data_IF_327411384611
#
_entry.id   IF_327411384611
#
_cell.length_a   1.000
_cell.length_b   1.000
_cell.length_c   1.000
_cell.angle_alpha   90.00
_cell.angle_beta   90.00
_cell.angle_gamma   90.00
#
_symmetry.space_group_name_H-M   'P 1'
#
loop_
_entity.id
_entity.type
_entity.pdbx_description
1 polymer ?
#
# COMPACT_ATOMS: atom_id res chain seq x y z
N UNK A 1 55.78 13.73 33.86
CA UNK A 1 54.65 12.69 33.23
C UNK A 1 54.32 13.71 31.89
N UNK A 2 54.65 13.59 30.67
CA UNK A 2 53.57 14.03 29.39
C UNK A 2 52.28 13.43 29.05
N UNK A 3 51.55 14.25 29.18
CA UNK A 3 50.34 13.90 29.02
C UNK A 3 50.53 14.15 26.87
N UNK A 4 50.34 13.22 26.66
CA UNK A 4 49.89 13.02 25.21
C UNK A 4 48.42 12.70 24.71
N UNK A 5 48.21 14.48 24.21
CA UNK A 5 46.83 14.36 23.62
C UNK A 5 46.81 13.98 22.22
N UNK A 6 46.19 12.34 21.86
CA UNK A 6 45.85 12.10 20.76
C UNK A 6 44.68 13.12 20.26
N UNK A 7 45.10 14.06 19.09
CA UNK A 7 44.01 14.65 18.42
C UNK A 7 43.35 13.57 17.23
N UNK A 8 41.96 13.34 17.92
CA UNK A 8 40.78 12.27 17.09
C UNK A 8 40.73 13.29 16.03
N UNK A 9 41.58 13.09 14.51
CA UNK A 9 40.81 13.54 13.40
C UNK A 9 39.19 12.51 13.02
N UNK A 10 38.16 13.07 13.16
CA UNK A 10 36.84 12.75 12.95
C UNK A 10 36.78 12.88 11.62
N UNK A 11 36.97 12.13 10.64
CA UNK A 11 36.70 11.78 9.23
C UNK A 11 35.41 12.17 9.22
N UNK A 12 34.76 13.50 8.98
CA UNK A 12 33.21 13.35 8.44
C UNK A 12 33.37 13.56 7.20
N UNK A 13 32.43 11.89 6.80
CA UNK A 13 31.91 10.86 5.51
C UNK A 13 30.50 12.03 4.86
N UNK A 14 31.09 13.23 4.35
CA UNK A 14 30.15 13.57 3.51
C UNK A 14 29.17 12.96 2.97
N UNK A 15 28.01 11.83 2.90
CA UNK A 15 26.88 11.46 2.37
C UNK A 15 26.81 12.35 1.54
N UNK A 16 27.14 12.27 0.21
CA UNK A 16 26.79 12.59 -1.28
C UNK A 16 25.24 12.56 -1.58
N UNK A 17 24.93 13.79 -1.73
CA UNK A 17 23.18 13.78 -2.07
C UNK A 17 23.06 13.22 -3.56
N UNK A 18 21.99 12.01 -3.19
CA UNK A 18 21.38 11.36 -4.40
C UNK A 18 21.05 12.44 -5.53
N UNK A 19 21.20 11.97 -6.90
CA UNK A 19 20.88 12.91 -7.79
C UNK A 19 19.46 13.39 -8.37
N UNK A 20 18.30 12.53 -7.49
CA UNK A 20 16.92 12.51 -7.25
C UNK A 20 16.46 12.52 -6.01
N UNK A 21 15.36 13.04 -6.27
CA UNK A 21 14.37 13.63 -4.71
C UNK A 21 12.91 12.49 -4.85
N UNK A 22 12.66 11.67 -3.85
CA UNK A 22 11.42 11.58 -3.65
C UNK A 22 10.51 11.70 -2.43
N UNK A 23 9.22 11.41 -2.70
CA UNK A 23 8.83 11.74 -1.61
C UNK A 23 8.01 10.79 -0.37
N UNK A 24 8.08 10.53 0.94
CA UNK A 24 7.43 9.18 1.67
C UNK A 24 6.77 9.98 2.71
N UNK A 25 5.76 9.43 3.61
CA UNK A 25 4.63 10.18 4.04
C UNK A 25 4.41 8.67 4.80
N UNK A 26 4.31 8.70 6.38
CA UNK A 26 3.95 7.58 7.25
C UNK A 26 3.80 8.12 8.42
N UNK A 27 2.52 6.93 8.81
CA UNK A 27 1.98 7.39 9.84
C UNK A 27 2.73 7.10 11.37
N UNK A 28 3.05 8.52 12.06
CA UNK A 28 3.84 8.60 13.37
C UNK A 28 3.39 7.57 14.33
N UNK A 29 2.05 6.40 14.25
CA UNK A 29 1.38 5.33 15.51
C UNK A 29 1.49 3.93 14.20
N UNK A 30 1.37 2.96 14.90
CA UNK A 30 1.46 1.35 13.96
C UNK A 30 -0.04 1.29 14.51
N UNK A 31 -0.75 0.27 13.51
CA UNK A 31 -1.68 -0.35 13.42
C UNK A 31 -1.63 -1.70 13.45
N UNK A 32 -2.60 -2.46 14.16
CA UNK A 32 -2.35 -3.64 13.91
C UNK A 32 -3.94 -4.04 13.61
N UNK A 33 -3.71 -5.28 12.58
CA UNK A 33 -4.70 -5.40 11.43
C UNK A 33 -5.64 -4.26 11.08
N UNK A 34 -6.64 -4.61 10.36
CA UNK A 34 -7.73 -3.73 9.93
C UNK A 34 -7.85 -3.81 8.44
N UNK A 35 -8.90 -2.83 7.87
CA UNK A 35 -9.13 -2.40 6.57
C UNK A 35 -8.66 -1.50 5.97
N UNK A 36 -7.34 -1.00 5.13
CA UNK A 36 -7.00 0.36 4.79
C UNK A 36 -7.52 0.67 3.53
N UNK A 37 -8.24 1.62 3.12
CA UNK A 37 -9.03 2.13 2.01
C UNK A 37 -7.96 3.27 1.54
N UNK A 38 -7.38 3.46 0.49
CA UNK A 38 -6.89 4.74 -0.10
C UNK A 38 -7.10 4.63 -1.77
N UNK A 39 -7.63 6.19 -1.99
CA UNK A 39 -8.09 6.85 -2.85
C UNK A 39 -6.80 7.16 -3.61
N UNK A 40 -6.21 7.24 -4.75
CA UNK A 40 -4.61 6.96 -5.06
C UNK A 40 -4.78 7.55 -6.65
N UNK A 41 -3.93 8.13 -7.35
CA UNK A 41 -3.27 7.94 -9.08
C UNK A 41 -2.11 7.90 -8.91
N UNK A 42 -1.77 6.68 -9.33
CA UNK A 42 -0.28 6.94 -9.27
C UNK A 42 0.84 7.49 -10.44
N UNK A 43 1.84 6.88 -10.15
CA UNK A 43 3.24 7.69 -11.23
C UNK A 43 3.50 6.79 -12.11
N UNK A 44 3.87 7.42 -13.72
CA UNK A 44 4.02 6.58 -14.64
C UNK A 44 5.57 6.97 -14.86
N UNK A 45 6.02 5.73 -15.26
CA UNK A 45 7.65 6.24 -16.05
C UNK A 45 8.14 5.09 -15.65
N UNK A 46 9.42 4.85 -16.64
CA UNK A 46 9.90 2.95 -16.34
C UNK A 46 10.83 3.18 -14.95
N UNK A 47 11.17 2.39 -14.40
CA UNK A 47 12.29 2.44 -13.42
C UNK A 47 12.04 3.41 -11.75
N UNK A 48 10.22 3.47 -12.43
CA UNK A 48 9.52 4.58 -10.93
C UNK A 48 8.94 3.30 -10.18
N UNK A 49 8.48 3.44 -8.70
CA UNK A 49 7.99 3.08 -8.23
C UNK A 49 6.98 4.18 -7.22
N UNK A 50 5.61 3.50 -7.09
CA UNK A 50 4.56 4.32 -6.41
C UNK A 50 3.96 3.48 -5.54
N UNK A 51 3.62 3.67 -3.99
CA UNK A 51 3.37 2.49 -3.37
C UNK A 51 2.20 2.85 -1.94
N UNK A 52 1.73 2.36 -1.89
CA UNK A 52 1.11 2.14 -0.62
C UNK A 52 1.46 0.88 0.21
N UNK A 53 2.25 0.79 1.68
CA UNK A 53 2.15 -0.11 2.16
C UNK A 53 2.10 -0.25 3.60
N UNK A 54 2.11 -1.52 4.57
CA UNK A 54 2.39 -1.33 6.11
C UNK A 54 3.78 -1.55 6.53
N UNK A 55 4.23 -1.31 7.17
CA UNK A 55 5.67 -1.96 7.88
C UNK A 55 5.72 -1.50 9.48
N UNK A 56 6.16 -2.89 9.60
CA UNK A 56 7.05 -2.67 11.11
C UNK A 56 7.90 -1.82 11.19
N UNK A 57 8.12 -0.46 11.99
CA UNK A 57 9.04 0.21 11.92
C UNK A 57 10.16 -0.22 12.60
N UNK A 58 11.60 -0.53 12.07
CA UNK A 58 12.78 -1.30 12.59
C UNK A 58 12.88 -2.77 12.21
N UNK A 59 11.95 -2.96 11.15
CA UNK A 59 12.29 -4.63 10.16
C UNK A 59 13.41 -4.49 9.58
N UNK A 60 13.91 -3.05 9.50
CA UNK A 60 15.15 -3.11 8.23
C UNK A 60 16.47 -3.45 9.32
N UNK A 61 16.33 -3.54 10.78
CA UNK A 61 17.92 -3.63 11.93
C UNK A 61 18.02 -4.88 11.81
N UNK A 62 18.93 -5.02 12.10
CA UNK A 62 19.52 -6.65 12.10
C UNK A 62 19.21 -7.18 13.04
N UNK A 63 18.49 -8.63 13.14
CA UNK A 63 18.11 -9.47 13.87
C UNK A 63 16.54 -9.25 14.36
N UNK A 64 16.28 -8.08 13.66
CA UNK A 64 14.62 -7.75 13.78
C UNK A 64 13.91 -8.84 12.77
N UNK A 65 12.96 -9.32 13.57
CA UNK A 65 11.66 -9.72 12.31
C UNK A 65 11.20 -8.70 11.40
N UNK A 66 10.84 -9.03 10.61
CA UNK A 66 10.33 -8.66 8.90
C UNK A 66 8.87 -8.67 9.61
N UNK A 67 8.24 -7.08 9.37
CA UNK A 67 6.78 -7.34 8.84
C UNK A 67 6.19 -6.17 7.93
N UNK A 68 5.76 -6.51 6.82
CA UNK A 68 5.22 -5.40 5.73
C UNK A 68 4.15 -5.87 4.52
N UNK A 69 3.68 -5.36 4.24
CA UNK A 69 2.63 -5.90 3.33
C UNK A 69 2.12 -4.75 2.51
N UNK A 70 2.64 -4.80 1.05
CA UNK A 70 2.67 -3.90 0.18
C UNK A 70 1.58 -3.83 -1.11
N UNK A 71 1.45 -2.81 -1.64
CA UNK A 71 1.01 -2.14 -3.09
C UNK A 71 2.30 -1.50 -3.59
N UNK A 72 2.55 -2.22 -4.45
CA UNK A 72 3.83 -1.50 -5.68
C UNK A 72 2.93 -1.24 -6.83
N UNK A 73 2.67 -0.35 -7.52
CA UNK A 73 2.75 -0.02 -8.62
C UNK A 73 3.84 0.44 -9.70
N UNK A 74 4.09 -0.25 -10.93
CA UNK A 74 5.78 -0.07 -11.54
C UNK A 74 5.06 0.91 -12.30
N UNK A 75 5.82 1.66 -12.62
CA UNK A 75 5.67 2.67 -13.50
C UNK A 75 6.06 2.56 -14.96
N UNK A 76 6.73 1.57 -15.09
CA UNK A 76 6.80 0.74 -16.39
C UNK A 76 5.13 0.71 -17.33
N UNK A 77 5.81 0.23 -18.11
CA UNK A 77 4.52 -0.22 -19.26
C UNK A 77 3.62 0.34 -19.34
N UNK A 78 3.23 1.96 -19.27
CA UNK A 78 2.22 2.84 -19.30
C UNK A 78 1.60 2.48 -17.76
N UNK A 79 2.14 2.06 -16.32
CA UNK A 79 1.63 1.80 -15.02
C UNK A 79 0.18 0.76 -15.09
N UNK A 80 0.47 0.08 -15.77
CA UNK A 80 -0.22 -1.06 -16.37
C UNK A 80 -0.51 -2.99 -15.29
N UNK A 81 0.39 -2.62 -14.36
CA UNK A 81 0.89 -3.70 -13.49
C UNK A 81 1.74 -2.94 -12.62
N UNK A 82 1.11 -3.89 -11.04
CA UNK A 82 1.25 -3.61 -9.99
C UNK A 82 2.20 -4.75 -9.19
N UNK A 83 2.72 -4.50 -8.03
CA UNK A 83 3.19 -6.13 -7.15
C UNK A 83 2.02 -5.98 -5.72
N UNK A 84 1.51 -6.65 -5.51
CA UNK A 84 1.69 -7.18 -4.14
C UNK A 84 2.31 -8.46 -3.36
N UNK A 85 3.13 -7.88 -2.10
CA UNK A 85 3.97 -8.69 -1.70
C UNK A 85 3.67 -8.90 0.25
N UNK A 86 3.98 -9.96 0.74
CA UNK A 86 4.17 -9.92 1.70
C UNK A 86 5.35 -10.18 2.57
N UNK A 87 6.25 -9.64 2.90
CA UNK A 87 7.34 -9.34 3.87
C UNK A 87 7.53 -9.98 5.14
N UNK A 88 7.96 -10.87 5.46
CA UNK A 88 8.49 -11.48 6.79
C UNK A 88 9.60 -12.39 7.03
N UNK A 89 10.30 -12.59 8.09
CA UNK A 89 11.34 -13.49 8.57
C UNK A 89 12.13 -12.90 9.21
N UNK A 90 13.16 -13.45 10.36
CA UNK A 90 14.64 -12.78 10.83
C UNK A 90 16.04 -13.72 9.85
N UNK A 91 16.97 -12.16 9.60
CA UNK A 91 17.82 -12.41 8.55
C UNK A 91 18.00 -12.74 7.57
N UNK A 92 17.06 -13.41 6.93
CA UNK A 92 16.53 -13.83 5.58
C UNK A 92 15.15 -13.74 5.65
N UNK A 93 14.74 -12.99 4.57
CA UNK A 93 12.83 -12.01 3.92
C UNK A 93 12.99 -13.19 3.23
N UNK A 94 11.58 -13.42 4.12
CA UNK A 94 10.74 -14.53 3.37
C UNK A 94 9.24 -13.24 2.46
N UNK A 95 9.84 -13.62 1.32
CA UNK A 95 8.61 -12.99 0.11
C UNK A 95 7.46 -13.58 -0.52
N UNK A 96 6.11 -13.29 -0.47
CA UNK A 96 5.81 -13.94 -1.65
C UNK A 96 4.64 -13.12 -2.63
N UNK A 97 5.66 -12.66 -3.71
CA UNK A 97 5.56 -11.39 -4.56
C UNK A 97 4.73 -12.06 -5.95
N UNK A 98 3.58 -11.32 -6.24
CA UNK A 98 2.87 -11.45 -6.87
C UNK A 98 2.42 -9.83 -8.26
N UNK A 99 2.44 -10.41 -9.37
CA UNK A 99 2.77 -9.29 -10.29
C UNK A 99 0.98 -9.27 -10.77
N UNK A 100 0.14 -8.66 -10.85
CA UNK A 100 -1.27 -8.19 -11.32
C UNK A 100 -1.27 -7.28 -12.35
N UNK A 101 -2.03 -7.64 -13.47
CA UNK A 101 -2.08 -6.80 -14.45
C UNK A 101 -3.89 -6.00 -14.29
N UNK A 102 -3.62 -4.43 -14.42
CA UNK A 102 -5.54 -3.92 -14.37
C UNK A 102 -6.06 -4.05 -15.46
N UNK A 103 -5.51 -4.55 -16.60
CA UNK A 103 -5.96 -4.14 -18.03
C UNK A 103 -5.89 -2.44 -18.47
N UNK A 104 -5.84 -1.46 -18.00
CA UNK A 104 -6.36 -0.08 -17.52
C UNK A 104 -4.92 0.38 -16.99
N UNK A 105 -4.26 1.94 -17.50
CA UNK A 105 -3.49 2.59 -16.34
C UNK A 105 -3.69 2.88 -15.39
N UNK A 106 -2.99 2.41 -14.69
CA UNK A 106 -3.42 2.99 -13.23
C UNK A 106 -3.01 4.81 -13.03
N UNK A 107 -2.32 4.93 -13.77
CA UNK A 107 -1.96 6.45 -13.93
C UNK A 107 -2.39 7.26 -14.58
N UNK A 108 -3.76 6.58 -15.29
CA UNK A 108 -4.70 7.45 -15.84
C UNK A 108 -5.73 8.04 -15.20
N UNK A 109 -6.30 7.51 -14.05
CA UNK A 109 -7.18 8.20 -13.06
C UNK A 109 -6.93 7.85 -11.15
N UNK A 110 -8.15 8.32 -11.16
CA UNK A 110 -7.93 7.49 -9.51
C UNK A 110 -8.44 6.20 -9.42
N UNK A 111 -7.75 5.39 -8.27
CA UNK A 111 -8.36 4.35 -8.09
C UNK A 111 -8.18 4.11 -6.67
N UNK A 112 -9.40 2.93 -5.97
CA UNK A 112 -9.71 2.65 -4.86
C UNK A 112 -9.07 1.32 -4.47
N UNK A 113 -8.07 1.46 -3.63
CA UNK A 113 -6.70 0.26 -3.45
C UNK A 113 -7.48 -0.06 -1.77
N UNK A 114 -8.02 -1.66 -1.69
CA UNK A 114 -8.11 -1.57 -0.43
C UNK A 114 -7.12 -2.86 -0.14
N UNK A 115 -6.64 -3.02 1.55
CA UNK A 115 -6.02 -4.06 1.94
C UNK A 115 -6.65 -3.95 3.30
N UNK A 116 -7.21 -5.15 3.29
CA UNK A 116 -7.36 -6.21 4.21
C UNK A 116 -6.42 -6.96 4.96
N UNK A 117 -6.09 -6.73 6.21
CA UNK A 117 -5.36 -7.43 7.36
C UNK A 117 -6.16 -7.38 8.27
N UNK A 118 -6.18 -9.32 8.73
CA UNK A 118 -6.54 -9.76 9.54
C UNK A 118 -5.57 -11.09 10.20
N UNK A 119 -5.79 -11.81 11.27
CA UNK A 119 -4.78 -12.62 12.17
C UNK A 119 -5.04 -13.39 10.68
N UNK A 120 -6.04 -13.98 10.13
CA UNK A 120 -5.91 -15.27 9.51
C UNK A 120 -5.88 -15.03 7.82
N UNK A 121 -5.90 -13.37 7.30
CA UNK A 121 -5.86 -13.40 5.70
C UNK A 121 -5.29 -11.96 5.68
N UNK A 122 -4.40 -11.66 4.25
CA UNK A 122 -4.37 -10.72 4.09
C UNK A 122 -5.07 -10.73 2.60
N UNK A 123 -5.71 -8.92 2.42
CA UNK A 123 -6.24 -9.28 0.43
C UNK A 123 -6.42 -8.28 0.15
N UNK A 124 -6.10 -8.21 -1.00
CA UNK A 124 -6.11 -6.80 -1.57
C UNK A 124 -7.22 -6.39 -2.63
N UNK A 125 -7.67 -5.21 -2.62
CA UNK A 125 -8.53 -4.90 -3.74
C UNK A 125 -8.48 -3.93 -4.54
N UNK A 126 -8.59 -3.85 -5.80
CA UNK A 126 -8.60 -2.34 -6.58
C UNK A 126 -10.39 -2.18 -6.96
N UNK A 127 -10.31 -1.02 -6.58
CA UNK A 127 -12.01 -0.64 -6.83
C UNK A 127 -13.07 -1.34 -6.44
N UNK A 128 -12.81 -2.42 -5.66
CA UNK A 128 -14.14 -3.07 -5.06
C UNK A 128 -14.00 -4.50 -5.51
N UNK A 129 -12.74 -5.01 -6.28
CA UNK A 129 -12.81 -6.11 -7.59
C UNK A 129 -11.71 -6.66 -6.56
N UNK A 130 -11.96 -8.33 -5.30
CA UNK A 130 -11.06 -8.78 -4.50
C UNK A 130 -9.65 -9.31 -5.61
N UNK A 131 -8.73 -8.56 -6.23
CA UNK A 131 -7.18 -9.40 -7.14
C UNK A 131 -6.70 -10.37 -6.19
N UNK A 132 -6.11 -11.03 -4.78
CA UNK A 132 -5.82 -11.63 -4.11
C UNK A 132 -6.19 -11.62 -2.74
N UNK A 133 -5.92 -12.53 -2.27
CA UNK A 133 -6.19 -13.13 -0.73
C UNK A 133 -5.07 -14.47 -0.48
N UNK A 134 -4.04 -14.01 0.57
CA UNK A 134 -3.68 -14.67 1.09
C UNK A 134 -3.69 -15.50 2.58
N UNK A 135 -3.29 -16.48 2.89
CA UNK A 135 -3.48 -17.13 4.03
C UNK A 135 -2.77 -18.02 4.89
N UNK A 136 -2.10 -18.39 5.72
CA UNK A 136 -1.51 -19.19 6.33
C UNK A 136 -0.15 -18.49 6.56
N UNK A 137 0.88 -19.28 7.07
CA UNK A 137 1.57 -19.42 8.22
C UNK A 137 2.46 -17.85 8.14
N UNK A 138 2.88 -17.21 6.23
CA UNK A 138 3.36 -15.76 6.44
C UNK A 138 2.05 -14.83 7.03
N UNK A 139 1.13 -14.68 6.71
CA UNK A 139 0.34 -14.19 7.67
C UNK A 139 0.21 -14.30 8.75
N UNK A 140 -0.07 -15.12 9.15
CA UNK A 140 -0.17 -15.65 10.64
C UNK A 140 1.35 -15.12 11.91
N UNK A 141 2.17 -14.72 10.67
CA UNK A 141 3.38 -14.07 11.43
C UNK A 141 3.34 -12.62 11.69
N UNK A 142 2.12 -12.07 10.70
CA UNK A 142 2.06 -10.64 10.90
C UNK A 142 1.12 -10.23 12.08
N UNK A 143 2.09 -10.14 13.08
CA UNK A 143 1.55 -9.88 14.79
C UNK A 143 1.99 -8.56 15.44
N UNK A 144 2.28 -7.27 14.84
CA UNK A 144 3.32 -6.73 15.33
C UNK A 144 2.61 -5.23 14.55
N UNK A 145 1.97 -3.85 15.55
CA UNK A 145 1.38 -2.79 15.12
C UNK A 145 2.67 -2.40 13.64
N UNK A 146 2.13 -2.16 12.41
CA UNK A 146 2.52 -1.28 11.33
C UNK A 146 2.09 0.19 11.25
N UNK A 147 2.81 1.06 10.77
CA UNK A 147 2.64 2.01 10.23
C UNK A 147 2.34 2.25 8.58
N UNK A 148 1.22 2.76 8.45
CA UNK A 148 1.11 3.01 7.05
C UNK A 148 1.70 3.67 6.36
N UNK A 149 2.24 3.41 5.24
CA UNK A 149 3.22 4.50 4.41
C UNK A 149 2.81 4.77 3.04
N UNK A 150 3.34 5.55 2.67
CA UNK A 150 3.28 6.49 1.23
C UNK A 150 4.77 6.08 0.53
N UNK A 151 5.25 5.79 -0.40
CA UNK A 151 6.27 6.55 -1.11
C UNK A 151 6.52 6.41 -2.42
N UNK A 152 7.01 7.29 -3.19
CA UNK A 152 7.41 7.19 -4.48
C UNK A 152 8.89 7.55 -5.11
N UNK A 153 9.59 6.51 -5.34
CA UNK A 153 10.74 6.61 -5.82
C UNK A 153 11.16 5.78 -6.95
N UNK A 154 12.68 5.70 -7.14
CA UNK A 154 13.20 4.97 -8.60
C UNK A 154 13.80 3.77 -7.79
N UNK A 155 13.76 2.54 -7.95
CA UNK A 155 14.95 1.28 -8.20
C UNK A 155 16.08 1.13 -8.96
N UNK A 156 17.12 0.94 -8.39
CA UNK A 156 18.39 0.34 -9.24
C UNK A 156 18.00 -0.96 -10.30
N UNK A 157 17.44 -2.33 -9.58
CA UNK A 157 17.15 -3.20 -10.14
C UNK A 157 16.07 -3.08 -11.08
N UNK A 158 16.89 -2.77 -12.46
CA UNK A 158 16.55 -3.21 -13.59
C UNK A 158 15.45 -3.79 -14.44
N UNK A 159 15.86 -4.95 -13.54
CA UNK A 159 15.03 -6.38 -14.29
C UNK A 159 13.86 -6.16 -13.73
N UNK A 160 13.56 -5.87 -12.54
CA UNK A 160 12.23 -5.52 -12.05
C UNK A 160 11.15 -4.44 -12.25
N UNK A 161 11.95 -3.12 -12.42
CA UNK A 161 10.99 -2.14 -12.51
C UNK A 161 11.63 -1.54 -14.20
N UNK A 162 12.53 -1.78 -15.09
CA UNK A 162 12.87 -1.61 -15.84
C UNK A 162 13.81 -0.38 -15.65
N UNK A 163 14.51 -0.39 -16.96
CA UNK A 163 15.57 1.28 -17.16
C UNK A 163 15.08 2.18 -16.53
N UNK A 164 15.64 3.11 -15.64
CA UNK A 164 14.76 4.43 -15.29
C UNK A 164 15.14 5.16 -16.66
N UNK A 165 14.44 6.53 -16.76
CA UNK A 165 14.26 7.27 -18.32
C UNK A 165 14.06 8.50 -17.26
N UNK A 166 15.04 9.38 -16.84
CA UNK A 166 14.95 10.12 -16.15
C UNK A 166 14.50 11.60 -16.94
N UNK A 167 14.21 11.27 -18.42
CA UNK A 167 13.63 12.66 -18.60
C UNK A 167 11.90 12.20 -18.67
N UNK A 168 11.59 11.85 -17.85
CA UNK A 168 10.02 11.42 -17.28
C UNK A 168 10.04 12.63 -16.42
N UNK A 169 10.91 13.25 -15.70
CA UNK A 169 10.72 14.02 -14.52
C UNK A 169 10.68 15.25 -14.67
N UNK A 170 9.02 15.62 -13.60
CA UNK A 170 9.08 15.77 -12.66
C UNK A 170 7.71 14.43 -12.48
N UNK A 171 7.27 13.08 -11.60
CA UNK A 171 6.43 12.10 -12.00
C UNK A 171 6.15 12.23 -10.26
N UNK A 172 4.59 12.41 -10.03
CA UNK A 172 3.84 12.44 -9.06
C UNK A 172 2.62 11.56 -8.91
N UNK A 173 2.70 11.11 -7.60
CA UNK A 173 1.47 10.21 -6.59
C UNK A 173 0.28 11.25 -6.40
N UNK A 174 -0.29 11.07 -6.16
CA UNK A 174 -1.63 11.96 -5.47
C UNK A 174 -2.57 10.50 -4.89
N UNK A 175 -2.57 11.56 -3.87
CA UNK A 175 -3.79 10.47 -3.23
C UNK A 175 -4.60 11.46 -2.41
N UNK A 176 -6.17 10.92 -2.55
CA UNK A 176 -6.94 12.74 -2.38
C UNK A 176 -8.01 12.02 -0.69
N UNK A 177 -7.54 10.57 -0.32
CA UNK A 177 -8.17 10.30 0.81
C UNK A 177 -7.65 8.75 0.98
N UNK A 178 -7.33 8.59 2.78
CA UNK A 178 -7.45 7.53 3.33
C UNK A 178 -8.71 7.32 3.93
N UNK A 179 -8.73 5.86 4.49
CA UNK A 179 -9.61 5.72 5.24
C UNK A 179 -8.71 4.84 6.18
N UNK A 180 -8.80 4.11 7.46
CA UNK A 180 -8.32 3.04 8.21
C UNK A 180 -9.48 2.49 9.40
N UNK A 181 -9.75 1.25 9.05
CA UNK A 181 -10.86 0.48 9.81
C UNK A 181 -10.45 -0.44 10.83
N UNK A 182 -10.46 -0.29 11.81
CA UNK A 182 -9.71 -0.72 12.82
C UNK A 182 -10.55 -2.48 12.81
N UNK A 183 -10.13 -3.36 13.05
CA UNK A 183 -10.21 -4.62 12.99
C UNK A 183 -10.56 -5.24 14.65
N UNK A 184 -11.96 -5.56 14.88
CA UNK A 184 -12.47 -6.08 16.07
C UNK A 184 -13.70 -7.37 16.05
N UNK A 185 -13.08 -7.94 16.10
CA UNK A 185 -13.84 -9.47 16.25
C UNK A 185 -14.34 -9.88 15.12
N UNK A 186 -13.80 -9.91 14.01
CA UNK A 186 -14.26 -10.19 13.11
C UNK A 186 -14.78 -9.28 11.80
N UNK A 187 -15.41 -7.88 12.56
CA UNK A 187 -15.54 -7.16 12.23
C UNK A 187 -14.41 -5.44 11.99
N UNK A 188 -14.43 -4.96 10.53
CA UNK A 188 -13.70 -3.64 10.14
C UNK A 188 -15.21 -2.50 10.63
N UNK A 189 -14.38 -1.86 11.64
CA UNK A 189 -15.01 -0.18 12.36
C UNK A 189 -13.94 0.62 11.51
N UNK A 190 -14.64 1.70 11.38
CA UNK A 190 -14.14 3.04 10.46
C UNK A 190 -13.35 3.78 11.66
N UNK A 191 -11.97 3.70 12.16
CA UNK A 191 -11.40 4.59 13.11
C UNK A 191 -11.17 6.02 12.92
N UNK A 192 -10.65 5.73 11.62
CA UNK A 192 -10.25 7.36 11.38
C UNK A 192 -10.27 7.62 9.93
N UNK A 193 -10.25 8.88 9.35
CA UNK A 193 -10.56 9.55 7.58
C UNK A 193 -9.72 10.69 7.58
N UNK A 194 -8.86 10.41 6.56
CA UNK A 194 -7.48 11.89 6.22
C UNK A 194 -8.06 12.38 4.61
N UNK A 195 -8.85 13.52 4.73
CA UNK A 195 -9.01 13.90 3.17
C UNK A 195 -7.98 14.83 2.58
N UNK A 196 -6.59 14.45 3.22
CA UNK A 196 -6.02 15.63 2.92
C UNK A 196 -5.81 17.26 2.85
N UNK A 197 -6.62 17.79 3.13
CA UNK A 197 -6.76 19.16 3.72
C UNK A 197 -5.15 20.19 3.92
N UNK A 198 -4.62 19.54 4.75
CA UNK A 198 -3.26 19.79 5.16
C UNK A 198 -3.03 18.31 5.47
N UNK A 199 -1.49 17.87 5.96
CA UNK A 199 -0.55 17.27 6.44
C UNK A 199 -0.54 17.44 7.84
N UNK A 200 -1.58 16.56 8.77
CA UNK A 200 -1.77 16.16 9.92
C UNK A 200 -0.52 15.80 10.72
N UNK A 201 0.15 17.03 10.59
CA UNK A 201 1.77 16.52 12.20
C UNK A 201 1.37 15.90 13.03
N UNK A 202 0.31 15.96 13.76
CA UNK A 202 -0.17 14.59 14.75
C UNK A 202 -0.23 13.35 14.26
N UNK A 203 -0.68 13.34 12.76
CA UNK A 203 -1.03 11.63 12.47
C UNK A 203 0.36 11.24 11.37
N UNK A 204 0.89 12.41 10.88
CA UNK A 204 1.87 12.01 9.81
C UNK A 204 3.42 12.24 9.91
N UNK A 205 4.57 11.73 9.61
CA UNK A 205 5.73 12.32 9.83
C UNK A 205 6.15 12.17 8.16
N UNK A 206 7.08 12.88 7.58
CA UNK A 206 7.50 13.03 6.32
C UNK A 206 9.40 12.39 6.53
N UNK A 207 9.51 11.73 5.68
CA UNK A 207 10.75 11.23 5.47
C UNK A 207 12.08 11.82 5.24
N UNK A 208 13.16 11.80 5.42
CA UNK A 208 14.34 12.36 5.45
C UNK A 208 15.63 11.47 5.32
N UNK A 209 15.41 10.19 5.04
CA UNK A 209 16.11 9.31 4.54
C UNK A 209 16.25 8.62 3.40
N UNK A 210 17.07 7.36 2.97
CA UNK A 210 17.36 6.56 1.71
C UNK A 210 17.48 5.39 2.12
N UNK A 211 17.57 4.64 1.39
CA UNK A 211 18.40 2.96 1.67
C UNK A 211 18.89 2.24 0.22
N UNK A 212 19.36 1.54 0.16
CA UNK A 212 20.50 0.70 -0.88
C UNK A 212 19.57 0.26 -2.12
N UNK A 213 20.14 0.57 -3.19
CA UNK A 213 19.40 0.12 -4.37
C UNK A 213 18.16 1.42 -4.21
N UNK A 214 17.80 1.98 -3.68
CA UNK A 214 16.99 3.41 -4.11
C UNK A 214 17.88 4.43 -4.70
N UNK A 215 17.35 5.19 -6.20
CA UNK A 215 17.76 5.91 -6.83
C UNK A 215 18.03 7.57 -6.08
N UNK A 216 16.85 7.47 -4.92
CA UNK A 216 16.52 8.75 -4.86
C UNK A 216 16.90 9.04 -2.90
N UNK A 217 16.68 10.24 -2.60
CA UNK A 217 16.62 10.66 -1.16
C UNK A 217 15.03 10.93 -1.08
N UNK A 218 14.80 10.57 0.10
CA UNK A 218 13.33 10.79 0.35
C UNK A 218 13.45 12.02 1.33
N UNK A 219 12.76 13.39 0.91
CA UNK A 219 12.81 14.43 1.18
C UNK A 219 11.50 15.38 1.35
N UNK A 220 11.29 15.88 3.13
CA UNK A 220 10.05 16.74 2.87
C UNK A 220 9.11 17.23 2.39
N UNK A 221 10.07 18.40 1.48
CA UNK A 221 9.98 19.01 0.23
C UNK A 221 9.35 18.01 -0.89
N UNK A 222 9.25 17.10 -1.01
CA UNK A 222 8.16 16.22 -1.81
C UNK A 222 7.08 15.38 -1.42
N UNK A 223 6.84 16.03 -0.22
CA UNK A 223 5.24 15.64 0.18
C UNK A 223 4.43 17.31 0.75
N UNK A 224 3.76 17.11 -0.17
CA UNK A 224 3.35 18.70 -0.41
C UNK A 224 1.47 18.05 -0.05
N UNK A 225 0.82 18.80 0.00
CA UNK A 225 -0.78 19.37 -0.18
C UNK A 225 -0.81 20.46 -1.16
N UNK A 226 -1.90 20.13 -1.88
CA UNK A 226 -2.53 21.06 -2.85
C UNK A 226 -4.01 21.04 -2.78
N UNK A 227 -4.71 21.48 -3.03
CA UNK A 227 -6.24 21.63 -3.48
C UNK A 227 -7.05 20.11 -3.44
N UNK A 228 -6.72 20.26 -1.61
CA UNK A 228 -7.18 18.94 -1.24
C UNK A 228 -7.14 17.92 -1.34
N UNK A 229 -5.38 17.40 -1.76
CA UNK A 229 -5.17 16.26 -2.40
C UNK A 229 -3.39 16.42 -1.84
N UNK A 230 -2.99 14.96 -1.40
CA UNK A 230 -1.44 14.81 -1.17
C UNK A 230 -0.96 14.53 -1.94
N UNK A 231 0.39 15.39 -2.73
CA UNK A 231 0.87 14.55 -3.67
C UNK A 231 2.51 14.68 -3.46
N UNK A 232 2.80 12.94 -3.65
CA UNK A 232 4.23 13.02 -3.47
C UNK A 232 4.99 13.27 -4.88
N UNK A 233 6.41 13.60 -4.74
CA UNK A 233 6.94 13.81 -5.89
C UNK A 233 8.02 13.06 -5.86
N UNK A 234 8.42 12.74 -7.61
CA UNK A 234 9.92 12.41 -7.90
C UNK A 234 10.88 13.44 -8.32
N UNK A 235 11.61 14.15 -8.22
CA UNK A 235 12.28 15.00 -9.01
C UNK A 235 13.26 15.13 -9.10
N UNK A 236 14.52 15.78 -9.88
CA UNK A 236 15.84 16.00 -9.69
C UNK A 236 16.02 16.35 -7.99
N UNK A 237 17.40 16.62 -8.04
CA UNK A 237 17.87 16.95 -6.66
C UNK A 237 17.99 18.94 -7.19
N UNK A 238 17.86 19.95 -6.34
CA UNK A 238 16.74 21.11 -6.23
C UNK A 238 16.06 21.82 -7.25
N UNK A 239 15.24 20.76 -7.58
CA UNK A 239 13.84 20.93 -8.05
C UNK A 239 12.65 20.07 -7.60
N UNK A 240 12.59 20.55 -6.20
CA UNK A 240 11.44 19.45 -5.49
C UNK A 240 10.27 20.20 -5.06
N UNK A 241 9.31 19.38 -4.80
CA UNK A 241 7.91 19.43 -4.58
C UNK A 241 7.41 19.84 -5.56
N UNK A 242 5.84 20.37 -5.63
CA UNK A 242 4.69 20.11 -6.92
C UNK A 242 3.95 21.93 -6.61
N UNK A 243 3.78 22.16 -7.67
CA UNK A 243 3.14 23.54 -8.12
C UNK A 243 2.14 23.50 -9.44
N UNK A 244 2.20 21.81 -10.25
CA UNK A 244 1.39 21.79 -11.40
C UNK A 244 -0.16 21.39 -10.23
N UNK A 245 -1.23 21.09 -11.53
CA UNK A 245 -2.93 21.71 -11.27
C UNK A 245 -2.65 19.90 -10.90
N UNK A 246 -3.77 19.55 -9.50
CA UNK A 246 -3.92 18.29 -9.33
C UNK A 246 -5.41 17.49 -10.01
N UNK A 247 -5.19 16.83 -10.30
CA UNK A 247 -6.03 16.10 -11.60
C UNK A 247 -7.22 15.49 -10.62
N UNK A 248 -8.06 16.34 -11.62
CA UNK A 248 -9.75 15.60 -10.92
C UNK A 248 -9.68 14.37 -10.83
N UNK A 249 -10.26 14.12 -9.26
CA UNK A 249 -11.39 12.64 -8.89
C UNK A 249 -12.37 12.78 -9.80
N UNK A 250 -12.37 12.30 -10.91
CA UNK A 250 -14.05 11.99 -11.87
C UNK A 250 -14.68 11.16 -10.74
N UNK A 251 -14.43 9.92 -10.20
CA UNK A 251 -15.36 9.45 -9.19
C UNK A 251 -15.54 9.82 -7.58
N UNK A 252 -15.12 11.06 -7.33
CA UNK A 252 -15.59 11.83 -6.15
C UNK A 252 -16.10 13.26 -6.59
N UNK A 253 -17.37 13.35 -6.73
CA UNK A 253 -18.27 14.68 -7.17
C UNK A 253 -17.29 15.73 -5.91
N UNK A 254 -16.87 17.11 -6.79
CA UNK A 254 -16.09 18.07 -5.37
C UNK A 254 -17.21 18.59 -5.18
N UNK A 255 -17.24 17.96 -3.25
CA UNK A 255 -17.45 18.51 -2.18
C UNK A 255 -18.88 17.99 -1.55
N UNK A 256 -18.96 16.79 -1.66
CA UNK A 256 -19.73 16.03 -0.76
C UNK A 256 -19.53 14.37 -0.31
N UNK A 257 -19.21 14.71 1.34
CA UNK A 257 -19.00 14.11 2.06
C UNK A 257 -20.89 14.41 2.40
N UNK A 258 -21.45 13.52 2.83
CA UNK A 258 -22.85 13.12 2.79
C UNK A 258 -24.07 12.91 1.55
N UNK A 259 -24.61 11.71 1.66
CA UNK A 259 -25.81 11.34 2.16
C UNK A 259 -26.40 11.15 0.50
N UNK A 260 -26.87 9.69 0.52
CA UNK A 260 -28.53 9.67 -0.43
C UNK A 260 -28.35 9.26 -2.05
N UNK A 261 -29.09 8.03 -2.21
CA UNK A 261 -28.72 7.54 -3.40
C UNK A 261 -30.19 8.37 -4.60
N UNK A 262 -29.62 7.58 -5.67
CA UNK A 262 -30.44 7.48 -7.09
C UNK A 262 -29.69 7.45 -8.30
N UNK A 263 -29.49 6.44 -9.15
CA UNK A 263 -30.56 5.75 -9.61
C UNK A 263 -30.95 6.47 -11.57
N UNK A 264 -30.60 6.44 -12.11
CA UNK A 264 -31.00 7.08 -13.45
C UNK A 264 -29.76 6.97 -14.29
N UNK A 265 -29.99 5.89 -15.21
CA UNK A 265 -29.76 5.25 -16.53
C UNK A 265 -30.44 6.54 -17.76
N UNK A 266 -29.81 6.66 -18.52
CA UNK A 266 -30.02 7.63 -19.54
C UNK A 266 -28.80 8.17 -20.44
N UNK A 267 -28.93 7.20 -21.47
CA UNK A 267 -28.38 6.73 -22.96
C UNK A 267 -28.51 8.12 -23.72
N UNK A 268 -27.43 7.91 -24.74
CA UNK A 268 -27.32 9.01 -26.22
C UNK A 268 -28.69 8.91 -26.97
N UNK A 269 -28.45 10.17 -27.40
CA UNK A 269 -28.32 10.46 -29.10
C UNK A 269 -28.72 11.59 -29.15
N UNK A 270 -28.05 12.03 -30.56
CA UNK A 270 -27.73 13.61 -31.35
C UNK A 270 -29.06 13.49 -31.93
N UNK A 271 -28.76 15.54 -32.51
CA UNK A 271 -28.95 16.21 -33.58
C UNK A 271 -30.24 16.08 -34.30
N UNK A 272 -31.01 17.97 -34.14
CA UNK A 272 -31.22 18.83 -35.29
C UNK A 272 -31.41 19.89 -34.57
N UNK A 273 -31.36 21.35 -34.90
CA UNK A 273 -31.47 21.44 -36.45
C UNK A 273 -32.26 22.44 -36.67
N UNK A 274 -31.71 23.99 -36.48
CA UNK A 274 -32.45 24.90 -37.28
C UNK A 274 -33.66 25.72 -36.29
N UNK A 275 -33.26 27.12 -36.51
CA UNK A 275 -34.47 27.98 -35.96
C UNK A 275 -34.12 28.79 -34.78
N UNK A 276 -34.52 30.32 -35.93
CA UNK A 276 -33.82 32.09 -35.59
C UNK A 276 -34.87 32.63 -34.80
N UNK A 277 -34.88 33.20 -33.57
CA UNK A 277 -35.63 34.65 -33.53
C UNK A 277 -36.39 35.07 -32.13
N UNK A 278 -36.33 36.07 -32.00
CA UNK A 278 -37.34 36.85 -30.99
C UNK A 278 -36.82 37.29 -29.80
N UNK A 279 -36.48 38.47 -29.06
CA UNK A 279 -36.42 38.97 -28.17
C UNK A 279 -37.10 38.71 -27.01
N UNK A 280 -37.33 39.02 -25.91
CA UNK A 280 -38.90 39.90 -24.84
C UNK A 280 -38.72 39.06 -23.10
N UNK A 281 -37.85 40.18 -22.47
CA UNK A 281 -38.41 40.90 -21.45
C UNK A 281 -38.54 39.78 -20.22
N UNK A 282 -38.11 39.65 -19.03
CA UNK A 282 -38.52 40.53 -17.75
C UNK A 282 -39.79 40.19 -17.22
N UNK A 283 -39.95 39.62 -16.16
CA UNK A 283 -41.22 39.54 -14.84
C UNK A 283 -40.67 38.50 -13.82
N UNK A 284 -40.07 38.27 -12.89
CA UNK A 284 -40.63 38.73 -11.50
C UNK A 284 -41.49 38.22 -10.43
N UNK A 285 -41.47 38.05 -9.15
CA UNK A 285 -42.16 37.54 -8.15
C UNK A 285 -42.34 36.28 -7.73
N UNK A 286 -42.12 36.15 -6.57
CA UNK A 286 -42.84 36.24 -4.92
C UNK A 286 -43.37 35.26 -4.86
N UNK A 287 -44.09 34.49 -3.52
CA UNK A 287 -43.05 34.91 -2.14
C UNK A 287 -43.87 33.97 -1.50
N UNK A 288 -43.35 34.05 -0.58
CA UNK A 288 -44.22 33.22 1.03
C UNK A 288 -44.23 31.18 0.95
N UNK A 289 -44.02 31.03 2.05
CA UNK A 289 -44.08 31.37 3.71
C UNK A 289 -44.69 29.92 4.13
N UNK A 290 -44.13 29.60 5.28
CA UNK A 290 -44.26 29.29 7.06
C UNK A 290 -45.52 27.75 6.67
N UNK A 291 -44.89 26.95 7.43
CA UNK A 291 -45.61 26.74 8.78
C UNK A 291 -45.93 25.36 8.97
N UNK A 292 -45.59 24.33 9.70
CA UNK A 292 -46.30 23.07 9.73
C UNK A 292 -45.48 22.32 10.79
N UNK A 293 -45.68 22.56 11.74
CA UNK A 293 -45.30 21.94 12.83
C UNK A 293 -46.18 20.85 13.22
N UNK A 294 -45.60 19.22 13.86
CA UNK A 294 -46.92 18.49 14.08
C UNK A 294 -46.13 17.08 14.54
N UNK A 295 -45.94 16.94 15.93
CA UNK A 295 -46.12 15.85 16.79
C UNK A 295 -45.06 14.75 16.68
N UNK A 296 -44.49 14.21 17.95
CA UNK A 296 -43.53 13.96 18.76
C UNK A 296 -44.70 12.47 18.93
N UNK A 297 -44.20 11.22 18.60
CA UNK A 297 -44.66 9.85 19.48
C UNK A 297 -43.25 9.18 19.73
N UNK A 298 -43.13 9.05 21.28
CA UNK A 298 -42.07 8.11 21.45
C UNK A 298 -43.22 6.56 21.69
N UNK A 299 -42.62 5.80 21.67
CA UNK A 299 -42.66 4.20 22.80
C UNK A 299 -41.99 3.91 23.22
N UNK A 300 -41.70 3.42 24.43
CA UNK A 300 -40.63 2.88 25.46
C UNK A 300 -41.57 1.57 25.76
N UNK A 301 -40.61 0.59 25.48
CA UNK A 301 -41.02 -0.74 25.54
C UNK A 301 -39.82 -1.46 26.50
N UNK A 302 -39.81 -1.75 27.48
CA UNK A 302 -38.86 -2.18 28.71
C UNK A 302 -39.81 -3.66 28.87
N UNK A 303 -38.36 -4.95 28.89
CA UNK A 303 -39.12 -6.19 28.90
C UNK A 303 -38.14 -6.83 29.77
N UNK A 304 -38.06 -7.26 30.66
CA UNK A 304 -36.64 -8.44 31.36
C UNK A 304 -37.05 -9.62 31.40
N UNK A 305 -35.99 -10.70 31.46
CA UNK A 305 -36.61 -11.57 32.61
C UNK A 305 -35.69 -12.68 31.40
N UNK A 306 -35.10 -13.91 32.40
CA UNK A 306 -35.08 -15.01 32.61
C UNK A 306 -33.24 -15.76 32.32
N UNK A 307 -32.95 -15.85 33.40
CA UNK A 307 -31.73 -16.71 33.71
C UNK A 307 -32.06 -18.73 33.87
N UNK A 308 -30.93 -19.29 33.48
CA UNK A 308 -31.41 -20.64 33.70
C UNK A 308 -29.61 -21.14 33.26
N UNK A 309 -29.26 -21.53 34.02
CA UNK A 309 -28.26 -22.43 34.21
C UNK A 309 -27.82 -23.98 33.50
N UNK A 310 -26.42 -24.44 33.74
CA UNK A 310 -26.38 -25.93 34.02
C UNK A 310 -24.55 -25.87 33.01
N UNK A 311 -23.92 -26.26 34.23
CA UNK A 311 -22.62 -27.01 34.08
C UNK A 311 -22.98 -28.53 34.70
N UNK A 312 -21.91 -29.44 33.82
CA UNK A 312 -21.41 -30.70 34.04
C UNK A 312 -20.40 -31.11 33.46
N UNK A 313 -19.16 -32.10 34.06
CA UNK A 313 -18.11 -31.87 34.56
C UNK A 313 -17.98 -33.40 33.64
N UNK A 314 -15.88 -33.82 33.43
CA UNK A 314 -14.95 -34.76 33.85
C UNK A 314 -15.06 -35.88 32.46
N UNK A 315 -14.21 -36.11 32.04
CA UNK A 315 -12.66 -36.71 32.34
C UNK A 315 -12.16 -38.09 31.44
N UNK A 316 -10.57 -37.86 31.72
CA UNK A 316 -9.82 -38.93 31.74
C UNK A 316 -9.73 -40.16 30.94
N UNK A 317 -8.22 -40.31 30.47
CA UNK A 317 -8.07 -41.58 29.77
C UNK A 317 -7.39 -41.58 28.08
N UNK A 318 -6.22 -42.05 28.09
CA UNK A 318 -5.28 -42.82 28.73
C UNK A 318 -4.49 -43.82 27.13
N UNK A 319 -3.50 -44.31 26.71
CA UNK A 319 -3.31 -45.09 26.34
C UNK A 319 -2.45 -45.31 24.92
N UNK A 320 -1.09 -45.36 25.01
CA UNK A 320 -0.18 -45.80 23.77
C UNK A 320 0.03 -47.42 24.06
N UNK A 321 0.73 -48.14 23.31
CA UNK A 321 2.30 -48.80 23.00
C UNK A 321 2.36 -48.86 21.50
N UNK A 322 3.51 -49.25 21.30
CA UNK A 322 4.41 -49.52 21.46
C UNK A 322 5.30 -49.83 19.56
N UNK A 323 6.53 -49.42 19.62
CA UNK A 323 7.76 -50.48 20.12
C UNK A 323 8.12 -51.44 18.51
N UNK A 324 9.28 -51.42 17.76
CA UNK A 324 9.69 -52.24 17.28
C UNK A 324 9.98 -51.49 15.55
N UNK A 325 11.53 -51.74 14.74
CA UNK A 325 12.78 -52.00 15.61
C UNK A 325 13.44 -51.91 14.15
N UNK A 326 14.84 -51.74 14.55
CA UNK A 326 16.03 -51.63 13.66
C UNK A 326 16.21 -51.88 12.62
N UNK A 327 17.07 -51.37 11.61
CA UNK A 327 18.09 -52.44 10.43
C UNK A 327 18.19 -51.58 9.63
N UNK A 328 19.96 -51.51 9.21
CA UNK A 328 20.70 -51.43 8.14
C UNK A 328 20.69 -50.62 7.16
N UNK A 329 21.76 -49.26 6.91
CA UNK A 329 22.31 -49.17 5.77
C UNK A 329 23.16 -50.04 4.49
N UNK A 330 23.25 -49.89 3.40
CA UNK A 330 24.89 -49.45 3.09
C UNK A 330 24.09 -49.89 1.29
N UNK A 331 24.88 -49.00 0.42
CA UNK A 331 25.03 -48.63 -0.92
C UNK A 331 25.58 -50.23 -1.83
N UNK A 332 25.84 -49.57 -2.94
CA UNK A 332 25.33 -49.46 -4.55
C UNK A 332 26.07 -50.27 -5.41
N UNK A 333 24.87 -49.89 -6.89
CA UNK A 333 26.01 -50.40 -8.04
C UNK A 333 25.01 -50.03 -9.17
N UNK A 334 25.62 -48.77 -10.21
CA UNK A 334 26.46 -48.90 -11.27
C UNK A 334 25.42 -49.80 -12.32
N UNK A 335 25.53 -49.51 -13.52
CA UNK A 335 25.05 -50.16 -14.87
C UNK A 335 24.83 -49.12 -15.98
N UNK A 336 25.16 -49.36 -17.22
CA UNK A 336 25.11 -48.63 -18.22
C UNK A 336 24.24 -48.95 -19.35
N UNK A 337 24.22 -48.33 -20.26
CA UNK A 337 23.31 -48.89 -21.46
C UNK A 337 21.66 -48.28 -21.34
N UNK A 338 21.14 -47.59 -22.76
CA UNK A 338 21.94 -47.38 -24.18
C UNK A 338 20.77 -47.31 -25.24
N UNK A 339 20.74 -45.88 -25.27
CA UNK A 339 19.69 -46.17 -27.18
C UNK A 339 18.46 -45.35 -26.92
N UNK A 340 18.64 -44.20 -28.38
CA UNK A 340 18.02 -43.88 -29.26
C UNK A 340 16.38 -43.38 -29.10
N UNK A 341 15.72 -42.14 -29.07
CA UNK A 341 14.91 -41.83 -29.81
C UNK A 341 12.92 -42.16 -29.82
N UNK A 342 12.74 -41.20 -29.10
CA UNK A 342 11.40 -40.70 -29.37
C UNK A 342 10.62 -39.28 -28.83
N UNK A 343 10.45 -38.55 -29.99
CA UNK A 343 9.82 -37.63 -29.84
C UNK A 343 8.44 -37.72 -29.17
N UNK A 344 8.73 -36.85 -27.89
CA UNK A 344 7.49 -36.36 -26.91
C UNK A 344 7.50 -34.83 -26.59
N UNK A 345 6.46 -34.28 -27.07
CA UNK A 345 6.61 -32.97 -26.99
C UNK A 345 6.45 -32.90 -25.10
N UNK A 346 7.12 -32.22 -24.05
CA UNK A 346 6.71 -32.22 -22.74
C UNK A 346 7.39 -30.67 -22.73
N UNK A 347 6.47 -29.82 -23.04
CA UNK A 347 6.31 -28.57 -22.24
C UNK A 347 7.17 -28.16 -21.30
N UNK A 348 8.31 -27.66 -21.04
CA UNK A 348 9.31 -27.37 -19.93
C UNK A 348 8.43 -26.21 -19.43
N UNK A 349 8.02 -26.74 -18.27
CA UNK A 349 7.69 -25.09 -17.08
C UNK A 349 9.02 -24.89 -17.06
N UNK A 350 9.39 -23.61 -17.16
CA UNK A 350 10.32 -22.92 -17.00
C UNK A 350 10.15 -22.52 -15.47
N UNK A 351 10.63 -23.25 -14.15
CA UNK A 351 10.58 -22.43 -13.20
C UNK A 351 11.58 -20.90 -13.40
N UNK A 352 11.11 -20.35 -12.81
CA UNK A 352 11.33 -18.74 -12.79
C UNK A 352 11.18 -18.26 -11.32
N UNK A 353 12.99 -19.78 -10.73
CA UNK A 353 12.93 -19.12 -9.44
C UNK A 353 14.36 -19.40 -9.35
N UNK A 354 15.05 -18.06 -9.93
CA UNK A 354 16.53 -18.11 -9.40
C UNK A 354 16.80 -16.57 -10.13
N UNK A 355 15.95 -15.71 -9.58
CA UNK A 355 16.97 -14.26 -9.62
C UNK A 355 15.94 -12.72 -9.85
N UNK A 356 15.25 -12.95 -7.90
CA UNK A 356 15.04 -11.60 -7.45
C UNK A 356 15.07 -11.52 -5.93
N UNK A 357 16.16 -12.19 -5.66
CA UNK A 357 16.69 -11.82 -4.07
C UNK A 357 17.03 -10.47 -4.35
N UNK A 358 16.95 -9.45 -5.06
CA UNK A 358 17.20 -7.97 -5.00
C UNK A 358 17.51 -7.89 -3.49
N UNK A 359 19.36 -7.99 -2.84
CA UNK A 359 19.25 -7.84 -1.64
C UNK A 359 19.28 -6.61 -1.01
N UNK A 360 18.61 -6.38 0.25
CA UNK A 360 18.99 -5.75 1.54
C UNK A 360 19.75 -6.05 2.23
N UNK A 361 21.01 -6.81 2.31
CA UNK A 361 21.37 -7.04 3.21
C UNK A 361 21.49 -5.69 4.39
N UNK A 362 21.31 -6.33 5.78
CA UNK A 362 21.33 -4.88 6.28
C UNK A 362 21.62 -3.81 6.42
N UNK A 363 21.34 -3.11 5.77
CA UNK A 363 21.76 -1.24 5.96
C UNK A 363 20.85 -0.30 6.20
N UNK A 364 21.32 0.56 7.34
CA UNK A 364 20.53 1.36 8.31
C UNK A 364 19.87 2.12 7.84
N UNK A 365 18.56 2.80 7.54
CA UNK A 365 18.05 4.15 7.48
C UNK A 365 18.79 5.32 7.80
N UNK A 366 19.59 5.81 6.91
CA UNK A 366 20.71 7.04 7.66
C UNK A 366 19.32 8.44 6.97
N UNK A 367 18.84 8.96 8.45
CA UNK A 367 18.58 9.95 8.60
C UNK A 367 20.03 11.18 8.47
N UNK A 368 19.46 11.89 7.72
CA UNK A 368 20.33 13.31 7.21
C UNK A 368 20.13 14.43 8.82
N UNK A 369 20.70 14.18 9.67
CA UNK A 369 20.54 15.06 10.63
C UNK A 369 21.05 16.52 10.36
N UNK A 370 20.46 17.22 10.01
CA UNK A 370 20.59 19.06 9.87
C UNK A 370 20.97 19.58 10.89
N UNK A 371 22.44 19.95 10.75
CA UNK A 371 22.56 20.82 12.06
C UNK A 371 22.40 22.41 11.63
N UNK A 372 21.27 23.03 12.10
CA UNK A 372 21.05 24.06 12.48
C UNK A 372 22.44 25.31 13.02
#
# INVERSE_FOLDING_TARGET
MIAAASLALAVSSTAVAKPYKGGELYTTQGYLHGRIEVRMRMARGSGILSTFFTYKDGSEMSGAFWEEIDIEVFGKDNARSWQSNIITGMGTRVTSEAVHNAGFSLADGYHTYALEWTPTYVAWSIDGEEIKRSTGAQVTALTNPQSLRFNLWSSEAVEWVGAFDDSVLPQHQFVNWIKYYRYNNGAFELAWQDDFDSVDSGRWGKADWTFDGNRVDFVPQNVTVKDGTLVLSLTREGQTGFNGAVPRDEGTEPGTGAGGGEGGAGTTSASSGGGEGGAGTTTASSGGGAGGAGTTTASSGSGAGGAGTTATSGGTGGGAPGEGGAGGGTTPDVGSSGGCVAAGASATGSSWAAALAVGLSALAMRRRRNRG
#
